data_IF_327491465285
#
_entry.id   IF_327491465285
#
_cell.length_a   1.000
_cell.length_b   1.000
_cell.length_c   1.000
_cell.angle_alpha   90.00
_cell.angle_beta   90.00
_cell.angle_gamma   90.00
#
_symmetry.space_group_name_H-M   'P 1'
#
loop_
_entity.id
_entity.type
_entity.pdbx_description
1 polymer ?
#
# COMPACT_ATOMS: atom_id res chain seq x y z
N UNK A 1 13.56 -6.96 20.47
CA UNK A 1 12.60 -6.13 19.66
C UNK A 1 12.67 -6.76 18.29
N UNK A 2 11.70 -6.64 17.60
CA UNK A 2 11.30 -7.43 16.04
C UNK A 2 12.18 -5.85 15.05
N UNK A 3 13.68 -6.28 14.33
CA UNK A 3 13.92 -5.57 13.71
C UNK A 3 12.42 -4.57 12.60
N UNK A 4 13.00 -2.67 12.79
CA UNK A 4 12.45 -2.31 11.69
C UNK A 4 12.16 -2.84 10.35
N UNK A 5 10.82 -3.33 10.21
CA UNK A 5 10.69 -3.95 8.42
C UNK A 5 10.83 -2.79 7.48
N UNK A 6 11.73 -2.77 6.38
CA UNK A 6 11.69 -1.74 5.53
C UNK A 6 11.54 -2.27 4.49
N UNK A 7 10.03 -2.58 3.50
CA UNK A 7 9.65 -3.03 2.29
C UNK A 7 10.21 -2.39 1.27
N UNK A 8 11.10 -2.49 0.57
CA UNK A 8 11.75 -2.26 -0.95
C UNK A 8 11.09 -2.11 -1.96
N UNK A 9 10.44 -3.45 -1.84
CA UNK A 9 9.30 -3.71 -3.34
C UNK A 9 8.06 -3.81 -2.85
N UNK A 10 6.63 -3.09 -3.21
CA UNK A 10 5.51 -3.45 -3.24
C UNK A 10 5.02 -4.13 -4.49
N UNK A 11 5.55 -4.72 -5.11
CA UNK A 11 5.04 -5.94 -6.06
C UNK A 11 5.38 -7.10 -5.16
N UNK A 12 4.04 -8.16 -5.04
CA UNK A 12 4.24 -9.51 -4.96
C UNK A 12 4.02 -10.18 -5.70
N UNK A 13 4.80 -11.08 -6.11
CA UNK A 13 4.63 -12.29 -7.41
C UNK A 13 3.97 -13.16 -7.01
N UNK A 14 2.83 -13.60 -7.50
CA UNK A 14 1.67 -14.76 -7.41
C UNK A 14 2.83 -16.00 -8.09
N UNK A 15 3.22 -17.39 -7.35
CA UNK A 15 4.39 -18.62 -7.92
C UNK A 15 3.69 -18.95 -7.87
N UNK A 16 3.39 -20.29 -9.36
CA UNK A 16 2.58 -21.77 -9.21
C UNK A 16 3.31 -22.30 -8.37
N UNK A 17 2.93 -22.96 -7.37
CA UNK A 17 3.00 -24.27 -6.96
C UNK A 17 3.22 -25.74 -7.67
N UNK A 18 4.67 -25.84 -8.04
CA UNK A 18 4.89 -27.27 -8.66
C UNK A 18 4.08 -28.04 -8.00
N UNK A 19 3.62 -29.06 -8.22
CA UNK A 19 3.09 -30.54 -7.67
C UNK A 19 3.92 -31.27 -8.12
N UNK A 20 4.96 -31.75 -7.17
CA UNK A 20 6.29 -32.62 -7.57
C UNK A 20 4.50 -34.04 -8.12
N UNK A 21 4.62 -34.52 -9.04
CA UNK A 21 4.05 -35.78 -9.46
C UNK A 21 4.06 -36.90 -8.84
N UNK A 22 3.07 -36.97 -7.61
CA UNK A 22 2.87 -37.71 -6.39
C UNK A 22 2.20 -37.53 -5.20
N UNK A 23 2.39 -36.62 -5.19
CA UNK A 23 1.96 -35.68 -3.89
C UNK A 23 0.91 -34.80 -3.99
N UNK A 24 -0.52 -35.63 -4.40
CA UNK A 24 -1.79 -34.80 -4.32
C UNK A 24 -2.09 -34.31 -2.77
N UNK A 25 -1.97 -32.64 -2.74
CA UNK A 25 -1.89 -31.71 -1.45
C UNK A 25 -3.58 -32.12 -1.66
N UNK A 26 -4.30 -33.42 -0.42
CA UNK A 26 -5.41 -33.65 -0.23
C UNK A 26 -6.35 -32.05 0.68
N UNK A 27 -5.45 -31.02 0.98
CA UNK A 27 -6.20 -30.07 2.11
C UNK A 27 -6.47 -29.05 0.94
N UNK A 28 -5.73 -28.90 -0.16
CA UNK A 28 -6.47 -27.92 -1.39
C UNK A 28 -7.58 -28.50 -2.24
N UNK A 29 -7.36 -29.86 -2.47
CA UNK A 29 -8.45 -30.25 -3.09
C UNK A 29 -9.89 -30.66 -2.16
N UNK A 30 -9.71 -30.73 -1.09
CA UNK A 30 -10.71 -29.77 0.11
C UNK A 30 -11.69 -28.96 -0.09
N UNK A 31 -10.68 -27.76 -0.12
CA UNK A 31 -11.12 -26.46 -0.17
C UNK A 31 -11.15 -26.06 -1.58
N UNK A 32 -11.01 -26.46 -2.26
CA UNK A 32 -12.15 -26.37 -3.59
C UNK A 32 -12.85 -26.68 -4.24
N UNK A 33 -13.53 -27.45 -3.23
CA UNK A 33 -14.68 -28.31 -3.38
C UNK A 33 -15.06 -28.88 -5.08
N UNK A 34 -14.90 -29.73 -5.06
CA UNK A 34 -14.60 -30.59 -6.95
C UNK A 34 -15.93 -30.23 -7.50
N UNK A 35 -16.05 -29.03 -7.72
CA UNK A 35 -17.49 -28.55 -8.86
C UNK A 35 -16.67 -27.96 -9.76
N UNK A 36 -17.06 -28.49 -11.02
CA UNK A 36 -17.03 -27.14 -12.31
C UNK A 36 -17.56 -25.89 -12.30
N UNK A 37 -17.51 -25.18 -10.95
CA UNK A 37 -18.26 -23.66 -11.01
C UNK A 37 -17.49 -23.11 -11.05
N UNK A 38 -17.76 -21.57 -11.37
CA UNK A 38 -16.80 -19.95 -10.75
C UNK A 38 -16.43 -20.78 -9.46
N UNK A 39 -15.31 -20.30 -8.93
CA UNK A 39 -14.91 -20.49 -7.62
C UNK A 39 -14.79 -18.73 -6.97
N UNK A 40 -15.70 -19.26 -5.91
CA UNK A 40 -15.72 -17.58 -5.08
C UNK A 40 -14.31 -17.11 -4.27
N UNK A 41 -13.89 -15.67 -4.83
CA UNK A 41 -12.82 -15.00 -3.96
C UNK A 41 -11.95 -15.72 -2.32
N UNK A 42 -13.00 -16.52 -1.96
CA UNK A 42 -12.84 -17.08 -0.72
C UNK A 42 -12.28 -18.42 -0.69
N UNK A 43 -12.88 -18.83 -1.54
CA UNK A 43 -12.22 -20.53 -1.95
C UNK A 43 -10.66 -20.05 -2.00
N UNK A 44 -10.53 -19.08 -3.73
CA UNK A 44 -9.24 -19.23 -3.56
C UNK A 44 -8.09 -18.75 -3.19
N UNK A 45 -8.32 -17.64 -1.85
CA UNK A 45 -7.81 -17.04 -0.98
C UNK A 45 -7.56 -18.46 -0.05
N UNK A 46 -8.28 -19.26 0.29
CA UNK A 46 -7.66 -20.40 1.34
C UNK A 46 -7.04 -21.34 0.64
N UNK A 47 -6.72 -21.27 -1.03
CA UNK A 47 -6.14 -21.77 -1.60
C UNK A 47 -4.82 -21.51 -1.70
N UNK A 48 -4.20 -20.14 -1.11
CA UNK A 48 -3.25 -19.24 -1.29
C UNK A 48 -2.59 -19.59 -0.04
N UNK A 49 -0.95 -19.91 0.08
CA UNK A 49 -0.15 -19.70 0.60
C UNK A 49 0.81 -18.40 0.88
N UNK A 50 1.30 -17.60 1.90
CA UNK A 50 2.05 -17.00 2.27
C UNK A 50 3.25 -17.32 2.51
N UNK A 51 4.35 -16.98 1.61
CA UNK A 51 5.78 -17.24 2.05
C UNK A 51 6.52 -16.02 2.20
N UNK A 52 6.40 -15.52 3.63
CA UNK A 52 7.47 -14.14 4.34
C UNK A 52 8.57 -14.79 4.12
N UNK A 53 9.80 -14.48 3.05
CA UNK A 53 11.08 -14.16 3.35
C UNK A 53 12.11 -13.31 4.19
N UNK A 54 12.13 -13.58 5.50
CA UNK A 54 12.90 -12.72 6.47
C UNK A 54 14.08 -12.57 5.95
N UNK A 55 15.27 -11.60 5.35
CA UNK A 55 16.32 -11.97 5.48
C UNK A 55 17.36 -10.94 5.91
N UNK A 56 18.36 -11.52 6.20
CA UNK A 56 19.26 -10.64 7.13
C UNK A 56 19.89 -9.25 6.02
N UNK A 57 20.22 -8.14 7.05
CA UNK A 57 20.84 -6.90 6.31
C UNK A 57 22.00 -7.37 5.94
N UNK A 58 22.58 -7.18 4.43
CA UNK A 58 21.77 -6.30 3.51
C UNK A 58 20.86 -6.72 2.43
N UNK A 59 20.43 -8.51 2.79
CA UNK A 59 19.26 -8.47 1.82
C UNK A 59 17.89 -8.50 2.15
N UNK A 60 17.10 -8.43 1.08
CA UNK A 60 15.72 -7.85 0.88
C UNK A 60 15.20 -8.89 1.24
N UNK A 61 14.27 -8.30 2.64
CA UNK A 61 12.42 -9.33 3.10
C UNK A 61 11.86 -9.26 1.71
N UNK A 62 11.36 -10.34 1.45
CA UNK A 62 10.19 -10.37 0.36
C UNK A 62 9.04 -11.43 0.51
N UNK A 63 8.02 -10.63 0.18
CA UNK A 63 6.65 -12.11 0.51
C UNK A 63 6.13 -12.00 -1.14
N UNK A 64 6.01 -14.24 -1.13
CA UNK A 64 5.26 -13.99 -2.14
C UNK A 64 4.23 -14.86 -1.88
N UNK A 65 3.72 -15.14 -2.96
CA UNK A 65 1.62 -15.76 -2.40
C UNK A 65 2.33 -17.26 -3.53
N UNK A 66 2.56 -18.49 -3.54
CA UNK A 66 1.98 -19.48 -3.83
C UNK A 66 0.40 -19.76 -3.57
N UNK A 67 0.16 -20.11 -5.09
CA UNK A 67 -1.27 -20.33 -5.65
C UNK A 67 -1.17 -22.21 -6.19
N UNK A 68 -1.99 -23.01 -5.51
CA UNK A 68 -2.60 -24.02 -6.28
C UNK A 68 -3.93 -24.32 -6.96
N UNK A 69 -4.10 -23.30 -7.90
CA UNK A 69 -5.13 -23.21 -8.83
C UNK A 69 -5.30 -23.61 -10.26
N UNK A 70 -6.14 -24.83 -11.07
CA UNK A 70 -6.13 -25.24 -12.15
C UNK A 70 -6.00 -23.73 -13.53
N UNK A 71 -4.84 -24.36 -14.56
CA UNK A 71 -4.78 -22.99 -15.30
C UNK A 71 -5.83 -22.60 -16.15
N UNK A 72 -7.31 -22.85 -16.08
CA UNK A 72 -7.67 -22.34 -16.74
C UNK A 72 -8.50 -21.15 -16.36
N UNK A 73 -8.61 -20.68 -15.34
CA UNK A 73 -8.55 -18.90 -14.72
C UNK A 73 -7.85 -17.93 -15.04
N UNK A 74 -7.98 -17.02 -15.84
CA UNK A 74 -7.27 -15.35 -15.97
C UNK A 74 -6.40 -15.31 -14.94
N UNK A 75 -4.84 -15.81 -14.78
CA UNK A 75 -4.11 -16.22 -14.14
C UNK A 75 -3.38 -14.28 -13.79
N UNK A 76 -3.98 -13.86 -12.47
CA UNK A 76 -3.76 -12.59 -11.74
C UNK A 76 -2.26 -12.56 -11.65
N UNK A 77 -0.92 -12.15 -11.99
CA UNK A 77 0.29 -12.56 -12.36
C UNK A 77 1.16 -11.60 -11.10
N UNK A 78 0.34 -11.46 -10.38
CA UNK A 78 1.23 -10.60 -8.74
C UNK A 78 -0.07 -9.73 -7.96
N UNK A 79 0.60 -9.41 -7.27
CA UNK A 79 -0.01 -8.05 -6.35
C UNK A 79 0.66 -6.88 -6.17
N UNK A 80 -0.05 -5.25 -5.86
CA UNK A 80 0.80 -4.18 -5.49
C UNK A 80 0.70 -3.97 -4.40
N UNK A 81 1.29 -3.78 -3.16
CA UNK A 81 0.83 -3.95 -1.34
C UNK A 81 0.84 -2.28 -1.64
N UNK A 82 -0.84 -1.99 -0.71
CA UNK A 82 -1.15 -0.69 -0.67
C UNK A 82 -0.26 -0.35 0.81
N UNK A 83 -0.19 -0.74 1.80
CA UNK A 83 0.04 -0.72 3.00
C UNK A 83 -0.09 -1.98 3.69
N UNK A 84 0.73 -1.60 5.39
CA UNK A 84 1.02 -2.47 5.94
C UNK A 84 1.05 -1.88 7.88
N UNK A 85 0.45 -2.60 8.55
CA UNK A 85 0.29 -2.14 9.58
C UNK A 85 0.18 -3.50 11.16
N UNK A 86 1.39 -3.89 12.17
CA UNK A 86 1.49 -4.63 13.07
C UNK A 86 1.31 -6.35 12.34
N UNK A 87 2.04 -6.10 11.53
CA UNK A 87 2.21 -7.59 10.90
C UNK A 87 1.29 -8.02 10.04
N UNK A 88 -0.22 -6.63 9.45
CA UNK A 88 -0.25 -7.08 8.22
C UNK A 88 0.20 -6.19 7.35
N UNK A 89 -0.21 -6.93 6.05
CA UNK A 89 -0.35 -6.48 4.63
C UNK A 89 -1.09 -6.43 3.81
N UNK A 90 -1.57 -5.25 3.18
CA UNK A 90 -2.54 -4.99 2.40
C UNK A 90 -2.11 -5.21 0.85
N UNK A 91 -2.61 -5.73 -0.10
CA UNK A 91 -2.54 -5.41 -1.18
C UNK A 91 -3.78 -5.70 -2.28
N UNK A 92 -3.44 -4.87 -3.62
CA UNK A 92 -4.61 -5.04 -4.41
C UNK A 92 -4.26 -6.08 -5.88
N UNK A 93 -4.93 -7.22 -5.93
CA UNK A 93 -4.41 -8.31 -6.80
C UNK A 93 -4.38 -7.89 -8.06
N UNK A 94 -4.08 -8.33 -9.19
CA UNK A 94 -3.61 -8.16 -10.61
C UNK A 94 -4.14 -6.69 -10.51
N UNK A 95 -4.63 -6.07 -11.86
CA UNK A 95 -4.95 -4.71 -12.23
C UNK A 95 -6.00 -3.43 -11.56
N UNK A 96 -6.46 -4.79 -10.48
CA UNK A 96 -7.84 -3.90 -9.97
C UNK A 96 -7.33 -2.96 -8.85
N UNK A 97 -8.11 -1.98 -9.16
CA UNK A 97 -8.06 0.07 -8.54
C UNK A 97 -9.47 0.08 -8.17
N UNK A 98 -10.04 0.53 -7.36
CA UNK A 98 -11.67 0.83 -7.71
C UNK A 98 -11.64 2.36 -8.50
N UNK A 99 -12.97 1.66 -9.37
CA UNK A 99 -13.21 2.75 -10.06
C UNK A 99 -12.57 2.47 -11.53
N UNK A 100 -11.75 1.79 -11.19
CA UNK A 100 -10.93 1.12 -13.02
C UNK A 100 -11.44 0.13 -13.64
N UNK A 101 -12.54 0.98 -14.28
CA UNK A 101 -13.69 -0.48 -14.81
C UNK A 101 -13.37 -1.10 -16.05
N UNK A 102 -11.84 -0.76 -16.66
CA UNK A 102 -11.85 -1.15 -18.33
C UNK A 102 -11.15 -2.09 -18.24
N UNK A 103 -9.87 -2.80 -18.08
CA UNK A 103 -8.92 -3.71 -18.26
C UNK A 103 -9.36 -4.97 -17.24
N UNK A 104 -9.54 -5.21 -16.35
CA UNK A 104 -9.90 -6.88 -16.23
C UNK A 104 -10.57 -7.15 -14.74
N UNK A 105 -11.79 -7.80 -14.86
CA UNK A 105 -12.82 -7.90 -13.86
C UNK A 105 -12.58 -8.71 -12.45
N UNK A 106 -11.40 -9.69 -13.06
CA UNK A 106 -10.86 -10.60 -11.56
C UNK A 106 -10.22 -9.52 -10.92
N UNK A 107 -10.25 -9.49 -9.33
CA UNK A 107 -9.29 -8.89 -9.14
C UNK A 107 -10.12 -8.72 -7.07
N UNK A 108 -9.11 -8.22 -6.16
CA UNK A 108 -10.21 -8.31 -4.64
C UNK A 108 -8.94 -7.46 -3.96
N UNK A 109 -9.36 -7.26 -2.62
CA UNK A 109 -7.85 -6.86 -1.54
C UNK A 109 -7.68 -8.02 -1.12
N UNK A 110 -6.18 -8.49 -1.09
CA UNK A 110 -5.53 -9.91 -0.13
C UNK A 110 -5.23 -8.93 0.82
N UNK A 111 -5.23 -9.57 2.04
CA UNK A 111 -5.20 -9.23 3.68
C UNK A 111 -4.19 -10.10 4.01
N UNK A 112 -2.74 -10.41 4.59
CA UNK A 112 -2.03 -11.02 4.66
C UNK A 112 -1.80 -10.75 6.40
N UNK A 113 -1.84 -11.68 7.07
CA UNK A 113 -1.92 -11.82 8.79
C UNK A 113 -0.27 -12.45 8.92
N UNK A 114 0.52 -11.77 9.52
CA UNK A 114 1.88 -12.45 9.71
C UNK A 114 1.59 -13.49 11.35
N UNK A 115 0.76 -13.19 12.28
CA UNK A 115 0.58 -13.71 12.77
C UNK A 115 0.05 -15.03 13.26
N UNK A 116 -1.46 -15.07 12.44
CA UNK A 116 -1.61 -16.57 11.95
C UNK A 116 -1.12 -17.66 10.59
N UNK A 117 -0.47 -16.64 10.09
CA UNK A 117 0.58 -16.72 8.48
C UNK A 117 -0.79 -17.05 7.94
N UNK A 118 -2.01 -16.26 7.63
CA UNK A 118 -3.27 -16.97 6.89
C UNK A 118 -3.31 -15.11 5.79
N UNK A 119 -4.11 -15.57 4.72
CA UNK A 119 -4.65 -14.73 3.31
C UNK A 119 -6.06 -14.78 3.50
N UNK A 120 -6.52 -13.71 3.79
CA UNK A 120 -8.09 -13.20 3.24
C UNK A 120 -8.27 -12.83 1.80
N UNK A 121 -9.30 -13.09 1.33
CA UNK A 121 -9.96 -12.24 0.22
C UNK A 121 -10.86 -11.33 0.69
N UNK A 122 -10.80 -9.94 0.57
CA UNK A 122 -12.24 -9.11 0.64
C UNK A 122 -12.23 -8.64 -1.02
N UNK A 123 -13.84 -8.35 -0.96
CA UNK A 123 -14.36 -8.18 -1.95
C UNK A 123 -14.14 -6.95 -2.58
N UNK A 124 -14.14 -6.33 -3.68
CA UNK A 124 -14.52 -5.22 -4.67
C UNK A 124 -15.32 -4.27 -3.88
N UNK A 125 -15.18 -2.63 -4.02
CA UNK A 125 -16.17 -2.43 -3.58
C UNK A 125 -17.56 -1.98 -4.38
N UNK A 126 -17.19 -2.27 -6.04
CA UNK A 126 -18.39 -1.97 -6.87
C UNK A 126 -18.11 -3.11 -7.39
N UNK A 127 -18.53 -4.62 -7.21
CA UNK A 127 -17.92 -5.78 -7.86
C UNK A 127 -18.99 -5.67 -9.65
N UNK A 128 -18.50 -5.90 -10.57
CA UNK A 128 -19.17 -6.29 -11.86
C UNK A 128 -20.61 -7.03 -11.54
N UNK A 129 -21.46 -6.42 -11.88
CA UNK A 129 -23.17 -7.19 -11.75
C UNK A 129 -22.80 -8.20 -13.18
N UNK A 130 -23.63 -9.64 -12.46
CA UNK A 130 -22.87 -10.54 -13.69
C UNK A 130 -24.27 -10.29 -14.32
N UNK A 131 -24.25 -10.22 -15.82
CA UNK A 131 -25.51 -10.33 -16.73
C UNK A 131 -25.30 -9.01 -17.70
N UNK A 132 -25.13 -8.28 -17.04
CA UNK A 132 -25.39 -6.82 -17.72
C UNK A 132 -24.39 -6.85 -18.70
N UNK A 133 -24.72 -6.45 -20.20
CA UNK A 133 -24.23 -6.34 -21.50
C UNK A 133 -23.82 -4.88 -21.59
N UNK A 134 -24.21 -4.01 -20.52
CA UNK A 134 -23.91 -2.69 -20.58
C UNK A 134 -22.60 -2.07 -19.77
N UNK A 135 -21.17 -1.98 -20.23
CA UNK A 135 -20.30 -1.48 -18.78
C UNK A 135 -20.79 -0.32 -18.37
N UNK A 136 -21.19 -0.83 -17.09
CA UNK A 136 -21.84 0.47 -15.98
C UNK A 136 -20.11 1.18 -16.11
N UNK A 137 -20.66 2.37 -15.86
CA UNK A 137 -19.05 3.57 -15.88
C UNK A 137 -19.11 3.26 -14.66
N UNK A 138 -17.97 3.25 -14.10
CA UNK A 138 -17.82 2.99 -12.12
C UNK A 138 -18.21 4.44 -12.03
N UNK A 139 -18.62 4.89 -10.77
CA UNK A 139 -19.13 6.25 -10.54
C UNK A 139 -18.18 6.50 -9.62
N UNK A 140 -17.29 5.51 -9.15
CA UNK A 140 -16.13 5.89 -7.80
C UNK A 140 -15.16 6.31 -8.96
N UNK A 141 -13.82 6.87 -8.13
CA UNK A 141 -12.38 6.89 -8.92
C UNK A 141 -11.69 6.69 -7.61
N UNK A 142 -11.14 6.12 -8.26
CA UNK A 142 -9.49 5.52 -6.75
C UNK A 142 -8.79 6.85 -7.05
N UNK A 143 -8.08 7.30 -5.32
CA UNK A 143 -7.38 8.10 -5.54
C UNK A 143 -5.59 7.92 -5.30
N UNK A 144 -5.10 6.74 -6.20
CA UNK A 144 -4.35 5.97 -5.92
C UNK A 144 -3.91 4.59 -5.06
N UNK A 145 -2.76 4.81 -4.26
CA UNK A 145 -2.63 3.65 -3.35
C UNK A 145 -3.46 3.63 -1.93
N UNK A 146 -4.40 3.65 -1.94
CA UNK A 146 -5.52 4.56 -0.76
C UNK A 146 -6.00 3.60 -0.15
N UNK A 147 -5.92 2.47 -0.44
CA UNK A 147 -5.74 1.10 0.88
C UNK A 147 -4.92 1.16 1.77
N UNK A 148 -5.77 0.97 3.06
CA UNK A 148 -4.89 1.67 4.13
C UNK A 148 -5.30 0.41 4.83
N UNK A 149 -4.57 -0.76 6.06
CA UNK A 149 -4.79 -1.69 6.79
C UNK A 149 -4.62 -1.03 8.55
N UNK A 150 -5.61 -0.91 9.59
CA UNK A 150 -5.24 -0.87 11.20
C UNK A 150 -5.51 -2.01 11.65
N UNK A 151 -4.63 -2.62 12.92
CA UNK A 151 -4.72 -3.27 13.51
C UNK A 151 -5.47 -2.81 14.96
N UNK A 152 -6.60 -2.96 15.53
CA UNK A 152 -7.05 -2.55 16.42
C UNK A 152 -7.46 -3.23 17.42
N UNK A 153 -7.52 -2.92 18.67
CA UNK A 153 -7.16 -3.63 20.08
C UNK A 153 -8.89 -3.96 20.37
N UNK A 154 -10.13 -2.96 19.50
CA UNK A 154 -11.85 -3.25 20.06
C UNK A 154 -12.26 -3.71 19.43
N UNK A 155 -11.81 -4.98 18.46
CA UNK A 155 -12.73 -6.11 18.11
C UNK A 155 -12.33 -6.97 18.21
N UNK A 156 -11.26 -7.64 19.78
CA UNK A 156 -10.62 -8.48 19.81
C UNK A 156 -9.39 -9.27 19.38
N UNK A 157 -8.50 -10.19 19.93
CA UNK A 157 -6.84 -10.22 19.61
C UNK A 157 -7.47 -10.84 18.06
N UNK A 158 -6.00 -9.92 17.51
CA UNK A 158 -5.91 -10.03 15.67
C UNK A 158 -6.93 -9.29 15.03
N UNK A 159 -7.99 -8.58 15.08
CA UNK A 159 -8.99 -7.76 14.79
C UNK A 159 -8.24 -6.55 14.17
N UNK A 160 -8.53 -6.04 12.74
CA UNK A 160 -8.19 -5.21 11.80
C UNK A 160 -9.12 -4.65 10.80
N UNK A 161 -9.43 -3.53 10.68
CA UNK A 161 -10.10 -2.62 10.07
C UNK A 161 -9.37 -2.40 8.37
N UNK A 162 -9.95 -2.30 7.05
CA UNK A 162 -9.52 -2.31 5.86
C UNK A 162 -10.32 -1.05 5.78
N UNK A 163 -9.60 0.11 5.12
CA UNK A 163 -10.23 1.30 4.43
C UNK A 163 -9.28 1.97 3.29
N UNK A 164 -10.69 2.01 2.25
CA UNK A 164 -10.36 2.75 1.31
C UNK A 164 -11.18 3.74 1.04
N UNK A 165 -10.38 5.40 0.29
CA UNK A 165 -10.96 6.21 0.17
C UNK A 165 -11.19 6.39 -1.25
N UNK A 166 -12.03 6.83 -1.77
CA UNK A 166 -12.45 7.14 -2.88
C UNK A 166 -12.87 8.31 -3.58
N UNK A 167 -12.88 8.84 -4.72
CA UNK A 167 -13.77 9.95 -4.69
C UNK A 167 -14.81 9.84 -6.22
N UNK A 168 -15.23 10.61 -6.49
CA UNK A 168 -16.29 10.33 -8.29
C UNK A 168 -15.56 11.09 -9.25
N UNK A 169 -16.55 10.68 -10.48
CA UNK A 169 -15.96 11.31 -11.16
C UNK A 169 -15.94 12.97 -11.32
N UNK A 170 -17.60 12.90 -11.03
CA UNK A 170 -18.45 14.25 -10.87
C UNK A 170 -19.15 14.43 -9.38
N UNK A 171 -18.90 15.28 -8.47
CA UNK A 171 -18.22 16.42 -8.70
C UNK A 171 -16.84 16.42 -8.46
N UNK A 172 -16.00 15.31 -7.55
CA UNK A 172 -14.45 14.87 -7.63
C UNK A 172 -14.20 15.56 -6.46
N UNK A 173 -12.97 16.02 -6.05
CA UNK A 173 -12.68 16.13 -4.29
C UNK A 173 -13.36 17.56 -4.18
N UNK A 174 -13.65 17.87 -2.90
CA UNK A 174 -13.52 17.41 -1.71
C UNK A 174 -14.54 16.42 -1.48
N UNK A 175 -15.24 16.01 -2.00
CA UNK A 175 -16.72 15.01 -1.72
C UNK A 175 -16.04 13.44 -1.94
N UNK A 176 -15.98 13.22 -0.92
CA UNK A 176 -15.41 11.24 -1.05
C UNK A 176 -16.14 10.97 -0.49
N UNK A 177 -15.46 8.90 -0.58
CA UNK A 177 -16.35 8.09 0.41
C UNK A 177 -15.44 7.15 0.99
N UNK A 178 -15.76 6.86 2.44
CA UNK A 178 -14.71 6.21 3.34
C UNK A 178 -15.52 4.74 2.89
N UNK A 179 -14.76 4.07 2.87
CA UNK A 179 -15.21 2.63 2.73
C UNK A 179 -14.57 1.59 3.90
N UNK A 180 -15.12 1.07 4.74
CA UNK A 180 -14.54 0.58 5.83
C UNK A 180 -15.18 -1.07 6.04
N UNK A 181 -14.07 -2.05 6.17
CA UNK A 181 -14.19 -3.13 6.10
C UNK A 181 -13.57 -3.86 7.50
N UNK A 182 -14.47 -3.95 8.00
CA UNK A 182 -14.06 -4.80 9.76
C UNK A 182 -13.97 -6.36 9.73
N UNK A 183 -12.25 -7.20 10.22
CA UNK A 183 -12.63 -8.19 10.50
C UNK A 183 -13.27 -9.24 11.33
N UNK A 184 -13.84 -8.37 12.29
CA UNK A 184 -14.56 -8.73 13.61
C UNK A 184 -16.00 -8.98 12.88
N UNK A 185 -16.60 -8.58 11.71
CA UNK A 185 -18.37 -8.63 11.38
C UNK A 185 -18.06 -9.64 10.26
N UNK A 186 -16.93 -10.20 10.17
CA UNK A 186 -16.62 -11.32 8.82
C UNK A 186 -17.08 -12.46 9.60
N UNK A 187 -18.75 -13.11 9.74
CA UNK A 187 -18.74 -14.36 9.89
C UNK A 187 -18.89 -15.45 9.38
N UNK A 188 -18.68 -16.72 8.78
CA UNK A 188 -18.49 -17.78 7.75
C UNK A 188 -19.75 -17.84 6.87
N UNK A 189 -20.65 -17.40 7.59
CA UNK A 189 -22.30 -17.17 6.55
C UNK A 189 -22.32 -15.82 6.09
N UNK A 190 -21.73 -14.70 6.54
CA UNK A 190 -22.25 -13.31 6.13
C UNK A 190 -20.59 -12.60 6.04
N UNK A 191 -20.48 -13.05 4.32
CA UNK A 191 -19.47 -12.27 3.84
C UNK A 191 -19.41 -10.95 3.89
N UNK A 192 -18.44 -10.77 4.67
CA UNK A 192 -18.49 -9.18 5.18
C UNK A 192 -18.93 -7.81 4.25
N UNK A 193 -19.34 -6.81 5.19
CA UNK A 193 -20.08 -5.83 4.32
C UNK A 193 -19.48 -4.86 4.13
N UNK A 194 -18.69 -3.76 3.51
CA UNK A 194 -18.09 -2.47 2.96
C UNK A 194 -19.14 -1.47 3.89
N UNK A 195 -18.73 -0.73 4.86
CA UNK A 195 -19.15 0.01 4.98
C UNK A 195 -19.19 1.40 4.79
N UNK A 196 -20.29 2.30 3.89
CA UNK A 196 -19.85 3.42 3.38
C UNK A 196 -20.56 4.60 4.06
N UNK A 197 -18.91 5.41 4.51
CA UNK A 197 -19.41 6.89 4.62
C UNK A 197 -19.06 8.04 3.73
N UNK A 198 -20.30 8.83 3.31
CA UNK A 198 -19.66 10.29 2.74
C UNK A 198 -18.98 11.25 3.62
N UNK A 199 -18.31 11.54 2.99
CA UNK A 199 -16.83 12.55 4.06
C UNK A 199 -16.60 13.67 2.99
N UNK A 200 -16.32 14.30 3.59
CA UNK A 200 -16.23 15.74 2.79
C UNK A 200 -14.57 16.62 3.54
N UNK A 201 -13.56 16.04 2.35
CA UNK A 201 -12.25 16.31 2.91
C UNK A 201 -11.73 17.49 3.17
N UNK A 202 -10.76 17.85 3.99
CA UNK A 202 -10.56 19.34 4.64
C UNK A 202 -9.56 19.96 3.74
N UNK A 203 -9.51 19.61 2.45
CA UNK A 203 -8.61 19.80 1.42
C UNK A 203 -8.53 21.27 1.14
N UNK A 204 -7.43 21.91 0.78
CA UNK A 204 -7.04 23.49 0.33
C UNK A 204 -7.89 23.43 -1.20
N UNK A 205 -8.98 24.06 -1.98
CA UNK A 205 -9.40 24.52 -2.73
C UNK A 205 -8.67 24.22 -4.08
N UNK A 206 -7.28 24.36 -4.18
CA UNK A 206 -6.05 24.29 -5.39
C UNK A 206 -6.46 22.62 -5.46
N UNK A 207 -6.10 21.60 -4.39
CA UNK A 207 -6.79 20.41 -4.53
C UNK A 207 -8.45 19.19 -4.40
N UNK A 208 -9.17 20.64 -5.08
CA UNK A 208 -10.12 19.90 -5.22
C UNK A 208 -10.60 19.72 -6.49
N UNK A 209 -11.96 19.32 -6.75
CA UNK A 209 -12.31 19.10 -8.51
C UNK A 209 -12.57 17.44 -9.35
N UNK A 210 -12.89 17.53 -10.22
CA UNK A 210 -12.67 16.04 -11.39
C UNK A 210 -11.61 15.82 -11.66
N UNK A 211 -10.68 16.30 -12.05
CA UNK A 211 -9.42 16.21 -12.44
C UNK A 211 -7.92 16.06 -11.62
N UNK A 212 -7.05 15.55 -11.53
CA UNK A 212 -6.08 14.93 -11.18
C UNK A 212 -5.34 16.04 -10.03
N UNK A 213 -6.33 15.89 -8.92
CA UNK A 213 -5.61 17.07 -7.35
C UNK A 213 -5.26 16.83 -6.41
N UNK A 214 -4.92 15.49 -5.93
CA UNK A 214 -4.12 14.61 -4.98
C UNK A 214 -4.41 13.23 -5.59
N UNK A 215 -3.20 12.83 -5.38
CA UNK A 215 -2.97 11.52 -5.57
C UNK A 215 -1.95 11.20 -4.53
N UNK A 216 -2.66 9.68 -3.72
CA UNK A 216 -2.26 9.26 -2.93
C UNK A 216 -1.07 7.81 -3.38
N UNK A 217 -0.27 8.48 -2.71
CA UNK A 217 1.13 7.55 -3.51
C UNK A 217 1.19 6.85 -2.11
N UNK A 218 1.10 6.50 -0.67
CA UNK A 218 1.37 5.82 0.29
C UNK A 218 0.75 6.00 1.14
N UNK A 219 0.20 4.97 2.14
CA UNK A 219 -0.69 4.64 3.18
C UNK A 219 0.14 4.44 4.73
N UNK A 220 -0.10 4.70 5.70
CA UNK A 220 0.28 4.46 6.98
C UNK A 220 -0.81 4.26 8.06
N UNK A 221 -0.15 3.86 9.19
CA UNK A 221 -1.10 3.89 10.28
C UNK A 221 -0.45 4.92 11.59
N UNK A 222 -0.90 5.85 11.94
CA UNK A 222 -0.78 6.38 13.31
C UNK A 222 -0.89 6.68 14.76
N UNK A 223 -0.47 6.34 15.68
CA UNK A 223 -1.05 6.12 16.75
C UNK A 223 -1.98 4.97 16.79
N UNK A 224 -2.30 4.08 16.69
CA UNK A 224 -3.24 2.82 16.26
C UNK A 224 -4.30 3.61 16.41
N UNK A 225 -4.89 4.77 15.82
CA UNK A 225 -6.19 4.87 15.24
C UNK A 225 -6.22 5.51 14.26
N UNK A 226 -5.30 6.14 14.16
CA UNK A 226 -5.11 7.00 12.53
C UNK A 226 -4.87 6.61 11.06
N UNK A 227 -5.16 6.54 10.39
CA UNK A 227 -4.73 6.48 9.16
C UNK A 227 -3.97 7.47 8.29
N UNK A 228 -2.96 7.78 7.42
CA UNK A 228 -2.59 8.95 6.68
C UNK A 228 -2.56 8.54 5.59
N UNK A 229 -3.33 8.92 4.70
CA UNK A 229 -3.00 9.24 3.19
C UNK A 229 -2.42 10.05 2.79
N UNK A 230 -1.03 9.44 2.06
CA UNK A 230 -0.02 10.91 2.06
C UNK A 230 -0.26 10.68 0.39
N UNK A 231 0.01 12.08 -0.40
CA UNK A 231 0.61 13.06 -1.45
C UNK A 231 1.49 13.06 -1.22
N UNK A 232 3.16 12.70 -1.97
CA UNK A 232 4.20 13.37 -1.51
C UNK A 232 4.66 14.39 -2.74
N UNK A 233 3.62 15.17 -3.22
CA UNK A 233 3.59 16.81 -4.26
C UNK A 233 2.70 17.69 -3.28
N UNK A 234 2.10 17.28 -2.07
CA UNK A 234 1.03 18.22 -1.60
C UNK A 234 0.88 18.10 -0.09
N UNK A 235 0.62 17.19 0.43
CA UNK A 235 0.90 16.96 1.59
C UNK A 235 0.07 15.36 2.39
N UNK A 236 -0.33 15.37 3.76
CA UNK A 236 -0.80 13.93 4.15
C UNK A 236 -2.13 14.69 4.84
N UNK A 237 -3.11 13.58 4.09
CA UNK A 237 -4.39 13.84 4.91
C UNK A 237 -4.41 12.64 6.37
N UNK A 238 -5.02 12.68 7.02
CA UNK A 238 -4.62 12.38 8.53
C UNK A 238 -6.28 11.99 9.22
N UNK A 239 -6.39 10.83 9.26
CA UNK A 239 -8.20 10.63 9.61
C UNK A 239 -7.93 9.98 10.87
N UNK A 240 -8.64 10.08 11.96
CA UNK A 240 -8.99 9.25 13.12
C UNK A 240 -10.31 8.89 12.93
N UNK A 241 -10.29 7.47 12.65
CA UNK A 241 -10.97 6.34 12.35
C UNK A 241 -12.34 6.53 12.88
N UNK A 242 -11.89 5.99 14.28
CA UNK A 242 -12.48 5.94 15.29
C UNK A 242 -12.87 6.63 16.74
N UNK A 243 -13.34 8.37 16.05
CA UNK A 243 -13.58 8.91 16.78
C UNK A 243 -15.13 9.17 16.78
N UNK A 244 -15.63 8.92 18.48
CA UNK A 244 -17.37 9.05 18.54
C UNK A 244 -18.51 9.36 17.46
N UNK A 245 -18.20 10.56 16.87
CA UNK A 245 -18.87 11.55 15.72
C UNK A 245 -18.34 10.81 14.18
N UNK A 246 -18.02 9.51 14.61
CA UNK A 246 -17.50 9.79 12.96
C UNK A 246 -16.55 10.12 12.36
N UNK A 247 -15.38 9.59 11.50
CA UNK A 247 -14.13 9.45 11.20
C UNK A 247 -13.91 10.87 11.24
N UNK A 248 -12.66 11.73 11.80
CA UNK A 248 -12.15 12.92 11.62
C UNK A 248 -11.16 13.29 10.78
N UNK A 249 -11.02 13.50 9.93
CA UNK A 249 -9.92 14.01 8.88
C UNK A 249 -9.62 15.70 9.03
N UNK A 250 -7.64 15.78 8.71
CA UNK A 250 -7.14 17.11 8.89
C UNK A 250 -5.81 16.97 8.00
N UNK A 251 -6.15 18.07 6.98
CA UNK A 251 -4.95 17.91 6.08
C UNK A 251 -3.69 18.58 6.22
N UNK A 252 -2.52 18.24 6.19
CA UNK A 252 -1.64 18.90 6.73
C UNK A 252 -0.76 19.14 5.50
N UNK A 253 -0.53 20.27 4.93
CA UNK A 253 0.55 20.47 3.92
C UNK A 253 1.97 20.00 4.42
N UNK A 254 2.81 19.14 3.03
CA UNK A 254 4.20 19.50 2.82
C UNK A 254 4.96 20.95 3.41
N UNK A 255 5.84 20.64 4.16
CA UNK A 255 7.23 21.42 5.11
C UNK A 255 6.99 22.53 3.17
N UNK A 256 7.26 23.68 3.99
CA UNK A 256 7.51 24.78 3.26
C UNK A 256 8.62 24.82 2.02
N UNK A 257 8.01 24.71 0.74
CA UNK A 257 9.30 24.74 -0.27
C UNK A 257 9.25 23.48 -0.73
N UNK A 258 8.32 22.17 -0.14
CA UNK A 258 8.26 20.87 -0.74
C UNK A 258 7.47 20.55 -1.77
N UNK A 259 6.16 21.36 -1.13
CA UNK A 259 4.95 21.03 -2.57
C UNK A 259 5.50 21.56 -3.84
N UNK A 260 5.36 20.57 -5.11
CA UNK A 260 5.67 20.63 -6.12
C UNK A 260 4.24 20.13 -6.91
N UNK A 261 3.19 20.81 -6.89
CA UNK A 261 2.19 21.26 -7.77
C UNK A 261 1.96 22.40 -8.60
N UNK A 262 1.98 22.56 -9.97
CA UNK A 262 2.06 23.36 -10.62
C UNK A 262 0.53 23.90 -11.11
N UNK A 263 0.42 24.65 -11.81
CA UNK A 263 -1.25 25.35 -11.83
C UNK A 263 -1.94 24.54 -12.65
N UNK A 264 -0.90 23.90 -13.80
CA UNK A 264 -1.58 23.02 -14.85
C UNK A 264 -1.29 21.73 -14.28
N UNK A 265 -1.26 21.02 -13.38
CA UNK A 265 -1.53 19.89 -12.64
C UNK A 265 -0.63 18.70 -13.06
N UNK A 266 0.35 18.64 -14.07
CA UNK A 266 1.46 17.70 -14.46
C UNK A 266 2.27 17.38 -13.71
N UNK A 267 1.56 15.94 -13.04
CA UNK A 267 2.43 15.06 -12.24
C UNK A 267 3.69 15.05 -13.49
N UNK A 268 4.56 15.03 -13.43
CA UNK A 268 5.60 14.76 -14.52
C UNK A 268 5.65 13.59 -14.95
N UNK A 269 4.66 12.84 -14.32
CA UNK A 269 4.67 10.93 -14.55
C UNK A 269 5.94 10.19 -13.93
N UNK A 270 6.50 11.57 -12.74
CA UNK A 270 7.58 11.34 -12.01
C UNK A 270 7.23 9.94 -10.99
N UNK A 271 8.13 9.01 -10.74
CA UNK A 271 7.38 7.82 -9.51
C UNK A 271 7.92 8.86 -8.13
N UNK A 272 7.04 9.49 -7.70
CA UNK A 272 7.37 10.32 -6.38
C UNK A 272 7.96 9.91 -5.18
N UNK A 273 8.03 8.32 -5.61
CA UNK A 273 8.54 7.17 -4.30
C UNK A 273 9.81 7.07 -4.35
N UNK A 274 10.42 7.51 -5.67
CA UNK A 274 11.79 7.04 -5.73
C UNK A 274 13.03 8.44 -4.94
N UNK A 275 11.87 8.99 -4.79
CA UNK A 275 12.84 10.53 -4.20
C UNK A 275 11.86 11.05 -3.21
N UNK A 276 11.04 10.49 -2.49
CA UNK A 276 10.18 11.30 -1.23
C UNK A 276 9.80 9.56 -0.63
N UNK A 277 9.47 9.94 0.49
CA UNK A 277 8.87 9.49 1.19
C UNK A 277 8.24 10.00 2.73
N UNK A 278 7.26 9.64 3.30
CA UNK A 278 6.76 9.89 4.80
C UNK A 278 6.12 8.42 5.20
N UNK A 279 6.42 8.47 6.71
CA UNK A 279 6.05 7.74 7.99
C UNK A 279 6.33 7.88 8.93
N UNK A 280 5.74 6.76 9.82
CA UNK A 280 5.77 7.13 11.36
C UNK A 280 7.09 6.55 11.97
N UNK A 281 8.07 6.82 12.33
CA UNK A 281 9.31 6.66 13.07
C UNK A 281 9.60 7.01 14.30
N UNK A 282 9.32 6.25 14.89
CA UNK A 282 9.68 6.57 16.92
C UNK A 282 8.50 7.38 17.25
N UNK A 283 7.43 7.16 16.57
CA UNK A 283 5.94 7.41 17.07
C UNK A 283 5.73 9.28 16.77
N UNK A 284 6.50 9.52 15.75
CA UNK A 284 6.47 11.08 14.85
C UNK A 284 6.76 10.78 13.33
N UNK A 285 5.55 11.34 12.79
CA UNK A 285 5.42 11.41 11.36
C UNK A 285 6.88 12.20 10.81
N UNK A 286 7.44 11.44 9.80
CA UNK A 286 8.58 12.00 9.40
C UNK A 286 8.58 12.32 7.84
N UNK A 287 9.02 13.20 7.15
CA UNK A 287 8.95 13.39 5.54
C UNK A 287 10.36 13.35 5.44
N UNK A 288 10.48 12.80 4.22
CA UNK A 288 12.05 13.07 3.83
C UNK A 288 11.78 12.97 1.94
N UNK A 289 12.91 13.93 2.11
CA UNK A 289 12.95 14.51 0.36
C UNK A 289 14.34 13.96 0.03
N UNK A 290 15.15 13.48 -1.53
CA UNK A 290 16.13 14.23 -2.13
C UNK A 290 15.88 15.30 -3.01
N UNK A 291 16.50 16.14 -2.45
CA UNK A 291 16.73 17.64 -3.25
C UNK A 291 17.45 17.64 -4.24
N UNK A 292 17.39 18.29 -5.71
CA UNK A 292 18.00 18.44 -6.56
C UNK A 292 18.18 16.84 -7.70
N UNK A 293 17.50 16.10 -6.98
CA UNK A 293 17.27 14.88 -7.78
C UNK A 293 16.30 14.85 -8.85
N UNK A 294 15.15 15.15 -8.59
CA UNK A 294 13.61 15.72 -9.93
C UNK A 294 14.70 16.60 -10.84
N UNK A 295 15.63 17.34 -10.80
CA UNK A 295 16.25 18.79 -11.68
C UNK A 295 17.62 17.95 -12.12
N UNK A 296 17.43 16.69 -12.06
CA UNK A 296 18.96 16.20 -12.77
C UNK A 296 20.33 16.82 -12.44
N UNK A 297 20.06 16.95 -11.01
CA UNK A 297 21.75 17.44 -10.63
C UNK A 297 22.70 16.26 -10.01
N UNK A 298 23.45 16.79 -10.47
CA UNK A 298 24.85 15.45 -9.88
C UNK A 298 24.81 14.88 -8.19
N UNK A 299 25.01 13.82 -8.15
CA UNK A 299 24.58 13.08 -6.72
C UNK A 299 25.68 13.72 -5.76
N UNK A 300 26.53 14.67 -6.21
CA UNK A 300 27.51 15.86 -4.99
C UNK A 300 26.33 16.88 -4.48
N UNK A 301 25.60 16.70 -5.66
CA UNK A 301 24.43 18.01 -5.16
C UNK A 301 23.31 17.22 -4.58
N UNK A 302 22.63 16.29 -4.64
CA UNK A 302 21.60 16.06 -4.68
C UNK A 302 21.50 16.21 -3.03
N UNK A 303 20.78 16.73 -2.44
CA UNK A 303 20.71 16.51 -0.85
C UNK A 303 19.65 15.70 -0.21
N UNK A 304 19.63 14.88 0.85
CA UNK A 304 18.52 14.27 1.60
C UNK A 304 18.39 15.16 2.67
N UNK A 305 17.30 15.69 2.81
CA UNK A 305 16.27 16.66 3.72
C UNK A 305 15.65 15.83 4.30
N UNK A 306 15.23 16.20 5.56
CA UNK A 306 14.40 14.95 6.62
C UNK A 306 13.27 16.01 7.79
N UNK A 307 12.08 16.01 7.57
CA UNK A 307 11.94 16.79 8.19
C UNK A 307 10.50 16.27 9.30
N UNK A 308 10.33 16.62 11.00
CA UNK A 308 9.71 15.52 12.12
C UNK A 308 8.42 16.90 11.73
N UNK A 309 7.05 16.04 11.70
CA UNK A 309 6.09 16.83 12.09
C UNK A 309 5.90 16.60 13.45
N UNK A 310 5.77 17.79 14.29
CA UNK A 310 5.11 18.41 15.24
C UNK A 310 3.98 17.11 15.92
N UNK A 311 4.11 16.75 17.49
CA UNK A 311 2.78 16.36 17.98
C UNK A 311 1.89 16.57 18.30
N UNK A 312 1.15 17.81 18.00
CA UNK A 312 -0.03 18.66 17.94
C UNK A 312 -0.55 18.47 16.23
N UNK A 313 0.26 17.71 14.90
CA UNK A 313 0.13 17.70 14.20
C UNK A 313 -0.26 19.02 13.01
N UNK A 314 0.74 20.13 13.35
CA UNK A 314 0.39 21.46 13.16
C UNK A 314 1.65 21.63 12.02
N UNK A 315 2.95 21.49 12.60
CA UNK A 315 3.94 22.30 11.78
C UNK A 315 5.01 21.41 11.27
N UNK A 316 5.88 21.56 10.46
CA UNK A 316 7.09 21.13 10.17
C UNK A 316 8.40 21.53 10.53
N UNK A 317 8.62 20.51 11.68
CA UNK A 317 10.51 20.56 12.40
C UNK A 317 11.57 20.13 10.91
N UNK A 318 11.90 21.07 10.23
CA UNK A 318 12.99 20.72 9.79
C UNK A 318 14.51 19.78 10.58
N UNK A 319 14.55 19.37 10.50
CA UNK A 319 15.52 17.75 10.97
C UNK A 319 17.29 17.94 10.06
N UNK A 320 17.90 16.79 10.09
CA UNK A 320 19.06 16.92 9.42
C UNK A 320 19.08 17.14 8.25
N UNK A 321 19.92 17.47 7.36
CA UNK A 321 20.36 17.65 6.00
C UNK A 321 22.25 16.66 5.70
N UNK A 322 21.59 16.38 4.74
CA UNK A 322 22.62 14.96 4.24
C UNK A 322 23.11 15.18 2.70
N UNK A 323 24.04 15.19 1.99
CA UNK A 323 24.68 15.08 1.16
C UNK A 323 24.41 13.47 0.80
N UNK A 324 23.77 13.23 -0.46
CA UNK A 324 23.76 11.96 -0.74
C UNK A 324 25.27 11.45 -1.32
N UNK A 325 26.04 12.18 -1.40
CA UNK A 325 27.77 11.36 -1.72
C UNK A 325 28.12 11.08 -0.84
N UNK A 326 27.82 12.27 0.72
CA UNK A 326 28.80 11.99 2.05
C UNK A 326 27.81 10.56 2.49
N UNK A 327 26.93 10.05 2.21
CA UNK A 327 26.06 9.15 2.71
C UNK A 327 26.78 7.99 1.90
N UNK A 328 27.24 7.93 0.69
CA UNK A 328 28.09 6.83 -0.01
C UNK A 328 28.80 6.81 0.57
N UNK A 329 29.74 7.73 0.80
CA UNK A 329 31.47 7.58 1.40
C UNK A 329 31.32 7.40 3.01
N UNK A 330 30.30 7.47 3.48
CA UNK A 330 30.27 6.57 5.07
C UNK A 330 30.61 5.34 5.20
N UNK A 331 31.67 5.12 6.35
CA UNK A 331 31.70 3.82 6.37
C UNK A 331 30.44 3.06 6.87
N UNK A 332 29.52 3.61 7.40
CA UNK A 332 28.65 2.77 7.76
C UNK A 332 27.85 2.21 6.69
N UNK A 333 27.59 3.03 5.30
CA UNK A 333 27.43 2.62 4.34
C UNK A 333 28.50 1.82 3.20
N UNK A 334 29.87 1.87 3.36
CA UNK A 334 30.35 1.24 2.79
C UNK A 334 31.03 -0.35 3.53
N UNK A 335 31.03 -0.15 4.60
CA UNK A 335 30.67 -1.28 5.47
C UNK A 335 29.64 -2.23 5.53
N UNK A 336 28.84 -2.28 5.05
CA UNK A 336 27.39 -2.77 4.41
C UNK A 336 27.89 -3.79 2.82
N UNK A 337 28.78 -2.66 2.36
CA UNK A 337 28.80 -3.60 1.20
C UNK A 337 30.71 -4.56 1.60
N UNK A 338 31.00 -3.96 2.15
CA UNK A 338 32.56 -4.30 2.77
C UNK A 338 32.23 -5.92 2.88
N UNK A 339 31.38 -6.30 3.42
CA UNK A 339 30.92 -7.55 4.25
C UNK A 339 31.12 -8.83 2.64
N UNK A 340 30.89 -8.55 1.68
CA UNK A 340 30.91 -8.87 0.43
C UNK A 340 32.57 -8.81 -0.11
N UNK A 341 33.48 -9.76 0.20
CA UNK A 341 34.59 -9.46 -0.04
C UNK A 341 35.66 -10.59 0.21
N UNK A 342 35.07 -11.78 0.30
CA UNK A 342 35.73 -13.35 0.41
C UNK A 342 35.52 -14.19 -0.50
N UNK A 343 35.02 -13.75 -1.55
CA UNK A 343 34.94 -14.91 -3.00
C UNK A 343 35.38 -13.66 -4.12
N UNK A 344 36.88 -14.93 -4.37
CA UNK A 344 37.47 -14.39 -5.30
C UNK A 344 37.19 -13.94 -6.48
N UNK A 345 37.40 -12.89 -6.86
CA UNK A 345 37.73 -12.20 -8.50
C UNK A 345 39.05 -11.45 -8.29
N UNK A 346 40.10 -11.75 -8.63
CA UNK A 346 41.51 -11.21 -9.05
C UNK A 346 41.19 -10.93 -10.78
N UNK A 347 41.44 -10.31 -11.31
CA UNK A 347 41.99 -9.62 -12.08
C UNK A 347 42.77 -8.44 -12.12
N UNK A 348 44.15 -8.57 -11.95
CA UNK A 348 45.00 -7.78 -12.05
C UNK A 348 45.32 -6.80 -13.19
N UNK A 349 45.56 -5.77 -13.34
CA UNK A 349 46.49 -4.99 -14.04
C UNK A 349 46.81 -5.26 -15.72
N UNK A 350 46.40 -4.72 -16.70
CA UNK A 350 47.32 -3.61 -17.41
C UNK A 350 46.69 -2.05 -18.21
#
# INVERSE_FOLDING_TARGET
MAPPWVLLDRKVDFVDGKVAVGAWNWKAAAAIGGSSGEQSQEEVAAAMEAHPLVADPPEVTCLSVLQEIPDQLQREKGGMISSTDKGLVVLYTGMYRPGNGAHNLAGCYLVYDASSNSVSAIPQLDPPTTGSLYRVLPTIKCLGLSAAILRHGHGGEGAYVLAELVTTFHPGLPDAELYQWSSSTSTANSGGEWMRTAVRLPLPPELCGPTYFLEIDMTFSFEGSHICWVDLLTGVLICDLFKPQGPEFSFIPLPQGCSLYTPDNIRLGMNTQEFRSMGCVCGAIKFVALIGYPEGSSNNEVVLKTWTLSPDLKEWKKGSTVLVGDLWESESFLGKWSCRGSGQCSLSSA
#
